data_IF_288064891273
#
_entry.id   IF_288064891273
#
_cell.length_a   1.000
_cell.length_b   1.000
_cell.length_c   1.000
_cell.angle_alpha   90.00
_cell.angle_beta   90.00
_cell.angle_gamma   90.00
#
_symmetry.space_group_name_H-M   'P 1'
#
loop_
_entity.id
_entity.type
_entity.pdbx_description
1 polymer ?
#
# COMPACT_ATOMS: atom_id res chain seq x y z
N UNK A 1 5.02 -4.57 41.39
CA UNK A 1 3.66 -4.29 40.77
C UNK A 1 3.80 -3.75 39.56
N UNK A 2 4.01 -4.02 38.21
CA UNK A 2 3.53 -3.32 36.68
C UNK A 2 3.94 -4.83 36.55
N UNK A 3 3.35 -5.00 35.00
CA UNK A 3 2.39 -4.21 33.96
C UNK A 3 2.15 -5.09 33.15
N UNK A 4 1.39 -5.70 33.01
CA UNK A 4 0.73 -6.24 31.04
C UNK A 4 -0.50 -5.65 31.17
N UNK A 5 -0.86 -4.65 30.65
CA UNK A 5 -2.17 -4.13 29.70
C UNK A 5 -1.46 -4.23 28.11
N UNK A 6 -1.51 -4.47 26.98
CA UNK A 6 -1.54 -4.04 26.15
C UNK A 6 -1.14 -5.60 24.68
N UNK A 7 -1.71 -6.51 25.13
CA UNK A 7 -1.87 -7.67 23.77
C UNK A 7 -3.36 -7.51 23.07
N UNK A 8 -3.70 -6.73 22.20
CA UNK A 8 -4.57 -6.70 21.56
C UNK A 8 -5.36 -7.55 21.00
N UNK A 9 -5.98 -8.18 21.03
CA UNK A 9 -6.66 -9.58 20.53
C UNK A 9 -6.75 -9.48 19.02
N UNK A 10 -6.00 -9.32 18.48
CA UNK A 10 -6.85 -9.48 17.53
C UNK A 10 -7.81 -10.90 16.83
N UNK A 11 -9.31 -10.20 16.21
CA UNK A 11 -10.14 -11.44 16.45
C UNK A 11 -9.78 -12.36 15.57
N UNK A 12 -10.51 -13.98 15.94
CA UNK A 12 -9.94 -14.96 15.30
C UNK A 12 -10.43 -14.85 13.91
N UNK A 13 -11.49 -14.28 13.16
CA UNK A 13 -11.92 -13.56 11.72
C UNK A 13 -10.61 -13.31 11.49
N UNK A 14 -9.59 -12.35 11.58
CA UNK A 14 -8.39 -11.86 10.83
C UNK A 14 -7.41 -12.71 10.69
N UNK A 15 -7.24 -13.46 12.16
CA UNK A 15 -6.70 -14.91 11.54
C UNK A 15 -6.51 -16.11 10.44
N UNK A 16 -7.96 -16.17 10.62
CA UNK A 16 -8.07 -17.39 9.49
C UNK A 16 -7.94 -16.85 8.00
N UNK A 17 -8.35 -15.64 8.15
CA UNK A 17 -7.98 -14.76 6.80
C UNK A 17 -6.83 -14.91 6.24
N UNK A 18 -5.69 -14.58 7.13
CA UNK A 18 -4.40 -14.08 7.20
C UNK A 18 -3.88 -16.18 6.87
N UNK A 19 -4.36 -16.97 7.70
CA UNK A 19 -3.78 -18.36 6.63
C UNK A 19 -4.45 -18.88 5.80
N UNK A 20 -5.96 -18.70 4.89
CA UNK A 20 -6.21 -18.48 3.41
C UNK A 20 -5.48 -18.27 2.52
N UNK A 21 -4.63 -16.35 3.16
CA UNK A 21 -4.08 -15.96 2.25
C UNK A 21 -2.43 -16.71 2.27
N UNK A 22 -2.52 -17.16 2.75
CA UNK A 22 -0.82 -17.69 2.73
C UNK A 22 -0.83 -19.00 1.95
N UNK A 23 -2.06 -19.59 2.20
CA UNK A 23 -2.19 -21.33 1.21
C UNK A 23 -2.62 -20.62 0.07
N UNK A 24 -2.71 -19.07 -0.50
CA UNK A 24 -3.55 -19.04 -1.64
C UNK A 24 -1.74 -18.77 -2.38
N UNK A 25 -1.05 -17.90 -1.46
CA UNK A 25 0.31 -17.55 -2.17
C UNK A 25 1.00 -18.84 -2.85
N UNK A 26 1.14 -19.59 -2.14
CA UNK A 26 1.50 -20.71 -1.94
C UNK A 26 1.92 -21.46 -3.53
N UNK A 27 0.45 -21.26 -4.37
CA UNK A 27 -0.12 -21.90 -5.03
C UNK A 27 0.22 -21.11 -6.80
N UNK A 28 0.73 -20.00 -7.06
CA UNK A 28 0.49 -19.04 -7.85
C UNK A 28 2.33 -18.96 -8.75
N UNK A 29 2.61 -20.02 -8.67
CA UNK A 29 4.74 -20.12 -9.25
C UNK A 29 4.05 -20.33 -10.90
N UNK A 30 3.24 -20.37 -11.41
CA UNK A 30 3.63 -21.07 -12.89
C UNK A 30 3.14 -20.42 -14.44
N UNK A 31 3.25 -18.61 -14.07
CA UNK A 31 2.49 -17.67 -14.86
C UNK A 31 3.63 -16.55 -15.03
N UNK A 32 4.45 -16.08 -15.41
CA UNK A 32 5.53 -15.21 -16.04
C UNK A 32 4.13 -13.84 -15.19
N UNK A 33 4.95 -13.34 -14.23
CA UNK A 33 3.98 -12.64 -13.89
C UNK A 33 4.60 -10.80 -14.35
N UNK A 34 3.56 -10.38 -15.17
CA UNK A 34 3.75 -8.97 -15.17
C UNK A 34 4.49 -7.64 -14.17
N UNK A 35 4.14 -8.45 -12.89
CA UNK A 35 4.92 -7.90 -11.99
C UNK A 35 6.47 -7.62 -11.78
N UNK A 36 6.97 -8.88 -12.23
CA UNK A 36 8.35 -9.16 -12.38
C UNK A 36 9.09 -8.37 -13.11
N UNK A 37 8.18 -7.93 -14.20
CA UNK A 37 8.87 -7.14 -15.13
C UNK A 37 9.33 -5.23 -14.70
N UNK A 38 8.05 -5.10 -14.25
CA UNK A 38 8.60 -3.89 -13.24
C UNK A 38 9.83 -4.05 -12.35
N UNK A 39 9.79 -5.63 -11.24
CA UNK A 39 10.98 -5.13 -10.30
C UNK A 39 12.73 -5.69 -11.53
N UNK A 40 12.44 -6.07 -12.01
CA UNK A 40 13.84 -6.06 -13.43
C UNK A 40 14.28 -4.72 -13.61
N UNK A 41 12.75 -3.71 -13.69
CA UNK A 41 13.12 -2.24 -13.91
C UNK A 41 14.35 -1.43 -13.31
N UNK A 42 13.95 -2.38 -11.61
CA UNK A 42 14.66 -1.49 -10.76
C UNK A 42 16.01 -1.90 -10.27
N UNK A 43 16.39 -2.81 -10.89
CA UNK A 43 17.58 -3.47 -10.52
C UNK A 43 18.65 -2.95 -11.51
N UNK A 44 18.47 -2.62 -12.26
CA UNK A 44 19.05 -2.26 -13.95
C UNK A 44 20.39 -1.20 -13.99
N UNK A 45 20.30 -0.22 -12.45
CA UNK A 45 20.87 0.53 -12.30
C UNK A 45 21.38 1.59 -12.87
N UNK A 46 20.13 1.82 -14.23
CA UNK A 46 19.54 2.87 -14.43
C UNK A 46 18.47 3.11 -14.05
N UNK A 47 18.73 4.32 -13.64
CA UNK A 47 16.98 4.95 -12.92
C UNK A 47 16.16 5.31 -14.12
N UNK A 48 14.95 4.93 -14.54
CA UNK A 48 14.19 5.87 -14.94
C UNK A 48 14.02 7.05 -14.31
N UNK A 49 13.88 7.79 -14.94
CA UNK A 49 13.13 9.12 -13.80
C UNK A 49 11.83 8.13 -14.02
N UNK A 50 11.56 8.47 -12.83
CA UNK A 50 10.46 7.35 -12.19
C UNK A 50 8.96 7.95 -12.62
N UNK A 51 7.86 7.48 -12.77
CA UNK A 51 6.68 7.63 -13.14
C UNK A 51 6.41 9.25 -12.80
N UNK A 52 6.17 10.38 -14.10
CA UNK A 52 5.66 11.33 -13.81
C UNK A 52 5.17 11.73 -12.25
N UNK A 53 5.33 12.37 -11.43
CA UNK A 53 4.57 12.75 -10.41
C UNK A 53 3.09 13.49 -10.81
N UNK A 54 2.54 13.81 -12.08
CA UNK A 54 1.55 13.89 -12.10
C UNK A 54 0.68 12.45 -11.78
N UNK A 55 1.16 11.37 -12.69
CA UNK A 55 0.96 10.02 -12.71
C UNK A 55 0.67 9.22 -11.31
N UNK A 56 1.49 9.34 -10.06
CA UNK A 56 1.47 9.42 -9.17
C UNK A 56 0.11 9.76 -8.15
N UNK A 57 0.31 11.13 -8.55
CA UNK A 57 -0.86 11.87 -8.48
C UNK A 57 -2.57 11.36 -8.38
N UNK A 58 -2.72 11.33 -9.77
CA UNK A 58 -3.52 10.30 -10.14
C UNK A 58 -3.77 9.02 -9.73
N UNK A 59 -2.52 8.25 -9.67
CA UNK A 59 -2.85 7.00 -9.12
C UNK A 59 -3.77 7.20 -7.18
N UNK A 60 -2.82 8.24 -6.72
CA UNK A 60 -3.18 8.12 -5.22
C UNK A 60 -4.61 8.69 -5.25
N UNK A 61 -5.66 9.75 -6.05
CA UNK A 61 -6.78 9.96 -6.26
C UNK A 61 -7.08 8.81 -6.72
N UNK A 62 -6.89 8.01 -7.51
CA UNK A 62 -7.95 6.58 -8.00
C UNK A 62 -8.15 5.46 -6.63
N UNK A 63 -6.79 5.17 -6.13
CA UNK A 63 -6.62 4.32 -5.23
C UNK A 63 -7.65 4.84 -3.63
N UNK A 64 -7.41 6.46 -3.60
CA UNK A 64 -8.20 6.71 -2.35
C UNK A 64 -9.39 7.05 -2.36
N UNK A 65 -10.60 6.98 -3.93
CA UNK A 65 -11.53 7.20 -4.19
C UNK A 65 -12.17 5.59 -4.47
N UNK A 66 -11.14 4.64 -4.84
CA UNK A 66 -11.58 3.14 -4.79
C UNK A 66 -11.80 2.35 -3.19
N UNK A 67 -10.59 3.10 -2.54
CA UNK A 67 -10.93 2.61 -1.04
C UNK A 67 -12.58 3.49 -0.70
N UNK A 68 -12.80 4.49 -0.79
CA UNK A 68 -13.97 5.06 -0.48
C UNK A 68 -15.12 4.31 -0.79
N UNK A 69 -15.27 3.78 -2.51
CA UNK A 69 -16.52 3.07 -2.59
C UNK A 69 -16.27 1.71 -2.22
N UNK A 70 -15.50 0.99 -2.17
CA UNK A 70 -15.07 -0.44 -1.46
C UNK A 70 -15.74 -0.07 0.08
N UNK A 71 -15.23 1.21 0.87
CA UNK A 71 -16.01 1.27 2.03
C UNK A 71 -17.63 1.64 2.00
N UNK A 72 -17.89 2.51 1.23
CA UNK A 72 -19.42 2.38 0.78
C UNK A 72 -20.18 1.18 0.39
N UNK A 73 -20.00 0.28 -0.28
CA UNK A 73 -20.95 -0.43 -1.44
C UNK A 73 -19.89 -2.42 -0.28
N UNK A 74 -21.57 -2.34 0.41
CA UNK A 74 -20.99 -3.67 1.39
C UNK A 74 -21.51 -4.82 0.67
N UNK A 75 -21.83 -4.67 -0.71
CA UNK A 75 -22.58 -5.84 -1.78
C UNK A 75 -21.55 -6.50 -2.47
N UNK A 76 -20.12 -5.62 -2.38
CA UNK A 76 -18.51 -6.29 -3.39
C UNK A 76 -18.22 -7.43 -2.83
N UNK A 77 -18.08 -8.29 -3.40
CA UNK A 77 -17.58 -9.93 -3.04
C UNK A 77 -16.26 -9.77 -2.94
N UNK A 78 -16.00 -10.37 -2.15
CA UNK A 78 -14.25 -10.37 -1.19
C UNK A 78 -13.58 -8.90 -1.13
N UNK A 79 -14.44 -8.15 -0.64
CA UNK A 79 -14.22 -6.48 0.21
C UNK A 79 -13.40 -6.95 0.40
N UNK A 80 -13.18 -7.03 1.36
CA UNK A 80 -12.27 -7.22 2.49
C UNK A 80 -10.57 -7.49 2.03
N UNK A 81 -10.79 -8.08 0.87
CA UNK A 81 -9.67 -8.61 0.22
C UNK A 81 -9.46 -6.89 -0.61
N UNK A 82 -10.35 -6.43 -1.63
CA UNK A 82 -10.15 -5.71 -2.12
C UNK A 82 -9.78 -4.63 -1.35
N UNK A 83 -10.33 -3.78 -0.34
CA UNK A 83 -9.96 -3.12 0.74
C UNK A 83 -8.21 -3.16 1.01
N UNK A 84 -7.81 -4.45 1.15
CA UNK A 84 -6.46 -4.41 1.39
C UNK A 84 -5.05 -4.64 0.60
N UNK A 85 -5.72 -5.13 -0.55
CA UNK A 85 -4.92 -4.91 -2.04
C UNK A 85 -4.44 -3.19 -1.93
N UNK A 86 -6.23 -2.70 -2.29
CA UNK A 86 -6.38 -1.13 -2.24
C UNK A 86 -5.12 -0.20 -1.44
N UNK A 87 -5.62 -0.13 -0.34
CA UNK A 87 -4.25 0.07 1.05
C UNK A 87 -2.67 0.07 0.78
N UNK A 88 -2.43 -1.45 0.10
CA UNK A 88 -1.09 -1.54 0.04
C UNK A 88 -0.90 -0.93 -0.92
N UNK A 89 -1.49 -0.56 -2.07
CA UNK A 89 -1.44 -0.25 -3.47
C UNK A 89 -1.41 1.43 -2.73
N UNK A 90 -1.88 1.77 -2.09
CA UNK A 90 -2.22 3.28 -1.72
C UNK A 90 -0.46 3.55 -1.20
N UNK A 91 -0.20 2.83 -0.28
CA UNK A 91 0.81 3.10 0.55
C UNK A 91 2.07 2.79 -0.09
N UNK A 92 2.05 2.00 -0.90
CA UNK A 92 3.55 1.29 -2.66
C UNK A 92 3.67 3.01 -2.70
N UNK A 93 2.09 3.29 -3.51
CA UNK A 93 2.29 4.94 -4.33
C UNK A 93 2.98 5.96 -4.09
N UNK A 94 2.61 5.98 -2.81
CA UNK A 94 2.71 7.15 -1.36
C UNK A 94 4.39 7.62 -1.36
N UNK A 95 4.67 6.20 -1.02
CA UNK A 95 6.09 5.98 -1.01
C UNK A 95 6.59 6.37 -2.32
N UNK A 96 6.70 5.86 -3.58
CA UNK A 96 7.14 6.17 -4.79
C UNK A 96 7.27 7.45 -4.71
N UNK A 97 6.46 8.44 -4.47
CA UNK A 97 5.79 9.75 -4.71
C UNK A 97 6.68 10.95 -3.80
N UNK A 98 6.99 10.24 -2.74
CA UNK A 98 7.90 10.46 -1.50
C UNK A 98 9.11 10.63 -2.25
N UNK A 99 9.39 9.15 -2.73
CA UNK A 99 10.89 9.83 -3.55
C UNK A 99 10.92 10.22 -4.65
N UNK A 100 10.37 10.56 -5.38
CA UNK A 100 9.93 11.51 -6.48
C UNK A 100 10.01 13.36 -5.86
N UNK A 101 9.90 13.51 -4.84
CA UNK A 101 9.85 14.98 -4.11
C UNK A 101 10.65 14.82 -3.24
N UNK A 102 11.56 13.89 -3.20
CA UNK A 102 13.00 13.81 -2.21
C UNK A 102 12.30 13.87 -0.80
N UNK A 103 11.52 13.25 -0.33
CA UNK A 103 10.90 13.21 1.33
C UNK A 103 11.55 12.04 1.55
N UNK A 104 12.09 12.62 2.87
CA UNK A 104 12.88 11.45 3.45
C UNK A 104 11.88 10.28 4.10
N UNK A 105 11.76 9.03 3.77
CA UNK A 105 10.91 7.96 4.08
C UNK A 105 11.42 7.00 5.31
N UNK A 106 12.91 7.31 5.20
CA UNK A 106 13.45 6.48 5.97
C UNK A 106 13.63 5.04 5.69
N UNK A 107 13.95 3.98 6.63
CA UNK A 107 13.38 2.57 5.94
C UNK A 107 11.68 1.93 5.98
N UNK A 108 10.92 3.48 5.58
CA UNK A 108 9.80 3.02 5.63
C UNK A 108 9.08 1.83 4.62
N UNK A 109 8.57 0.98 4.68
CA UNK A 109 8.13 0.16 3.72
C UNK A 109 6.48 -0.17 4.46
N UNK A 110 5.59 -0.04 2.78
CA UNK A 110 4.22 -0.80 2.79
C UNK A 110 3.53 -2.37 3.82
N UNK A 111 2.56 -2.63 4.26
CA UNK A 111 1.94 -1.23 4.92
C UNK A 111 2.34 -0.66 5.57
N UNK A 112 1.89 0.79 5.93
CA UNK A 112 1.94 2.29 6.79
C UNK A 112 1.56 1.63 8.29
N UNK A 113 1.65 2.15 9.20
CA UNK A 113 1.12 2.49 9.94
C UNK A 113 -0.09 4.22 9.94
N UNK A 114 -1.28 3.89 10.46
CA UNK A 114 -2.19 5.19 9.89
C UNK A 114 -1.15 6.84 10.50
N UNK A 115 -1.04 6.52 11.16
CA UNK A 115 0.14 7.89 12.05
C UNK A 115 1.13 8.43 10.46
N UNK A 116 1.91 7.44 10.38
CA UNK A 116 2.83 7.68 9.06
C UNK A 116 2.38 8.19 8.14
N UNK A 117 1.09 6.99 7.43
CA UNK A 117 0.47 7.53 6.47
C UNK A 117 0.26 8.85 5.94
N UNK A 118 -0.48 10.09 7.07
CA UNK A 118 -0.68 10.78 7.69
C UNK A 118 0.67 11.93 7.73
N UNK A 119 1.44 11.68 7.94
CA UNK A 119 2.79 12.10 7.97
C UNK A 119 3.11 12.60 6.80
N UNK A 120 3.25 11.56 5.91
CA UNK A 120 3.46 11.29 4.58
C UNK A 120 2.63 11.89 3.69
N UNK A 121 1.57 11.70 4.04
CA UNK A 121 0.71 12.67 3.30
C UNK A 121 0.41 14.54 3.57
N UNK A 122 0.39 14.60 4.37
CA UNK A 122 0.77 15.99 4.66
C UNK A 122 1.76 16.61 4.20
N UNK A 123 3.23 16.02 4.27
CA UNK A 123 4.48 16.38 3.70
C UNK A 123 4.58 16.30 2.09
N UNK A 124 3.87 15.92 1.76
CA UNK A 124 3.47 15.61 0.31
C UNK A 124 3.03 16.62 -0.43
N UNK A 125 1.58 17.35 0.76
CA UNK A 125 0.93 18.65 0.19
C UNK A 125 1.64 19.33 0.47
N UNK A 126 2.44 19.89 1.20
CA UNK A 126 3.35 20.68 1.98
C UNK A 126 4.34 20.85 0.47
N UNK A 127 4.94 20.05 -0.60
CA UNK A 127 5.56 19.85 -1.53
C UNK A 127 4.69 20.33 -2.73
N UNK A 128 3.41 20.56 -2.52
CA UNK A 128 2.66 20.89 -3.56
C UNK A 128 1.81 19.79 -4.03
N UNK A 129 2.08 18.57 -3.64
CA UNK A 129 1.46 17.41 -4.48
C UNK A 129 -0.05 17.28 -3.62
N UNK A 130 -1.23 17.44 -4.16
CA UNK A 130 -2.20 17.32 -4.42
C UNK A 130 -2.87 15.82 -5.43
N UNK A 131 -3.90 15.35 -4.98
CA UNK A 131 -4.83 14.15 -5.06
C UNK A 131 -6.14 14.15 -5.01
#
# INVERSE_FOLDING_TARGET
MADERGQSALGPVLRRWREALERWWKGADGRRDPLERWWDTVDSGQLPAGPPIERLAADLRRLAGESVRLHADRRVSARAFHLHVTELAYDETLLLACGALGVETGAATAPLGSTRRLELEVELARRGLQW
#
